data_IF_584587642560
#
_entry.id   IF_584587642560
#
_cell.length_a   1.000
_cell.length_b   1.000
_cell.length_c   1.000
_cell.angle_alpha   90.00
_cell.angle_beta   90.00
_cell.angle_gamma   90.00
#
_symmetry.space_group_name_H-M   'P 1'
#
loop_
_entity.id
_entity.type
_entity.pdbx_description
1 polymer ?
#
# COMPACT_ATOMS: atom_id res chain seq x y z
N UNK A 1 9.08 4.30 -3.52
CA UNK A 1 7.64 4.49 -3.10
C UNK A 1 7.27 2.86 -3.72
N UNK A 2 6.26 2.26 -3.16
CA UNK A 2 5.85 0.91 -4.32
C UNK A 2 4.39 1.36 -3.90
N UNK A 3 3.21 2.24 -4.83
CA UNK A 3 2.26 2.40 -4.97
C UNK A 3 1.07 0.78 -5.31
N UNK A 4 0.45 0.85 -4.72
CA UNK A 4 -0.15 0.12 -4.64
C UNK A 4 0.17 -1.54 -5.13
N UNK A 5 0.92 -1.79 -3.96
CA UNK A 5 2.17 -3.26 -4.18
C UNK A 5 1.08 -3.95 -3.66
N UNK A 6 -0.11 -3.61 -2.70
CA UNK A 6 -1.06 -4.83 -1.76
C UNK A 6 -1.92 -5.64 -2.75
N UNK A 7 -2.28 -4.96 -4.00
CA UNK A 7 -2.84 -5.98 -5.01
C UNK A 7 -1.45 -6.38 -5.42
N UNK A 8 -1.06 -6.98 -5.55
CA UNK A 8 0.06 -7.63 -6.26
C UNK A 8 0.48 -8.54 -5.36
N UNK A 9 0.51 -8.25 -4.32
CA UNK A 9 1.22 -9.72 -3.12
C UNK A 9 -0.26 -10.26 -3.08
N UNK A 10 -0.85 -9.46 -3.24
CA UNK A 10 -2.64 -10.36 -2.25
C UNK A 10 -3.26 -11.17 -3.74
N UNK A 11 -3.15 -10.76 -5.02
CA UNK A 11 -3.57 -11.64 -6.14
C UNK A 11 -2.68 -12.53 -6.72
N UNK A 12 -1.32 -12.84 -5.93
CA UNK A 12 -0.21 -13.93 -6.23
C UNK A 12 -0.01 -13.37 -7.33
N UNK A 13 0.54 -11.79 -8.11
CA UNK A 13 1.05 -11.41 -9.06
C UNK A 13 2.43 -11.23 -8.76
N UNK A 14 2.82 -11.22 -7.39
CA UNK A 14 4.14 -10.98 -7.42
C UNK A 14 4.60 -12.20 -5.96
N UNK A 15 5.25 -12.59 -6.24
CA UNK A 15 6.01 -13.97 -5.16
C UNK A 15 6.23 -12.84 -3.78
N UNK A 16 5.41 -13.15 -2.21
CA UNK A 16 5.50 -12.19 -1.35
C UNK A 16 6.78 -12.34 -0.69
N UNK A 17 7.22 -13.55 -0.70
CA UNK A 17 8.62 -14.03 0.22
C UNK A 17 9.89 -13.54 -0.24
N UNK A 18 9.92 -13.03 -1.69
CA UNK A 18 10.74 -12.47 -2.42
C UNK A 18 10.80 -10.68 -2.02
N UNK A 19 9.45 -10.60 -2.55
CA UNK A 19 9.50 -8.74 -2.20
C UNK A 19 9.60 -8.51 -0.54
N UNK A 20 9.41 -9.19 0.57
CA UNK A 20 9.59 -8.87 1.63
C UNK A 20 11.29 -9.06 1.99
N UNK A 21 11.82 -9.91 1.32
CA UNK A 21 13.53 -10.23 1.16
C UNK A 21 14.06 -9.21 0.84
N UNK A 22 13.20 -8.63 -0.33
CA UNK A 22 14.52 -7.69 -0.82
C UNK A 22 14.08 -6.06 -0.04
N UNK A 23 12.68 -5.76 0.76
CA UNK A 23 12.71 -4.31 1.38
C UNK A 23 13.30 -5.08 2.34
N UNK A 24 13.60 -6.25 2.92
CA UNK A 24 14.83 -6.13 4.30
C UNK A 24 15.78 -6.00 3.66
N UNK A 25 16.47 -6.02 2.77
CA UNK A 25 17.92 -6.63 2.06
C UNK A 25 18.32 -5.13 1.53
N UNK A 26 17.30 -3.70 1.67
CA UNK A 26 17.36 -2.50 1.10
C UNK A 26 18.51 -1.85 1.90
N UNK A 27 19.59 -0.93 1.24
CA UNK A 27 20.58 -0.37 2.04
C UNK A 27 19.88 0.53 3.49
N UNK A 28 20.70 0.61 4.20
CA UNK A 28 19.76 0.48 5.65
C UNK A 28 19.28 2.59 5.54
N UNK A 29 19.65 3.40 5.05
CA UNK A 29 19.49 4.94 4.89
C UNK A 29 18.29 4.87 3.54
N UNK A 30 17.66 3.66 3.20
CA UNK A 30 16.49 4.05 2.18
C UNK A 30 15.30 3.77 2.96
N UNK A 31 14.31 4.76 2.66
CA UNK A 31 12.87 4.63 3.43
C UNK A 31 12.13 3.97 1.62
N UNK A 32 11.41 3.12 2.68
CA UNK A 32 10.25 2.95 1.51
C UNK A 32 8.68 3.15 2.14
N UNK A 33 8.14 3.28 1.33
CA UNK A 33 6.81 3.88 1.57
C UNK A 33 6.01 2.76 0.56
N UNK A 34 4.64 1.75 1.07
CA UNK A 34 4.17 0.93 0.31
C UNK A 34 2.20 1.52 0.67
N UNK A 35 1.63 1.93 -0.30
CA UNK A 35 0.34 2.02 -0.38
C UNK A 35 -0.59 0.72 -1.04
N UNK A 36 -1.66 0.97 -0.80
CA UNK A 36 -3.08 0.19 -1.12
C UNK A 36 -3.37 -0.46 0.32
N UNK A 37 -4.90 -1.37 -0.28
CA UNK A 37 -5.64 -1.56 0.76
C UNK A 37 -5.43 -3.15 0.97
N UNK A 38 -5.97 -3.72 2.23
CA UNK A 38 -5.46 -4.86 2.61
C UNK A 38 -4.06 -5.26 2.55
N UNK A 39 -3.14 -4.72 3.18
CA UNK A 39 -1.86 -4.69 3.51
C UNK A 39 -1.87 -6.13 4.27
N UNK A 40 -1.26 -7.26 3.74
CA UNK A 40 -1.08 -8.92 4.73
C UNK A 40 -0.35 -8.63 5.79
N UNK A 41 -0.22 -9.31 6.99
CA UNK A 41 0.19 -9.23 8.20
C UNK A 41 1.32 -9.48 8.28
N UNK A 42 2.33 -10.11 6.90
CA UNK A 42 3.52 -10.22 7.21
C UNK A 42 4.02 -8.87 6.10
N UNK A 43 3.60 -8.33 5.68
CA UNK A 43 3.66 -6.58 5.34
C UNK A 43 3.61 -5.80 6.79
N UNK A 44 2.73 -5.56 7.08
CA UNK A 44 1.95 -5.10 8.21
C UNK A 44 3.57 -5.62 9.62
N UNK A 45 3.72 -6.53 10.30
CA UNK A 45 4.84 -7.23 10.65
C UNK A 45 5.86 -6.61 10.19
N UNK A 46 6.63 -6.30 9.00
CA UNK A 46 7.74 -5.86 8.72
C UNK A 46 7.65 -4.76 8.02
N UNK A 47 6.58 -3.65 8.93
CA UNK A 47 6.73 -2.08 8.89
C UNK A 47 6.91 -1.58 10.25
N UNK A 48 7.73 -0.49 10.09
CA UNK A 48 8.26 0.51 11.51
C UNK A 48 6.85 1.02 11.39
N UNK A 49 6.48 1.56 10.57
CA UNK A 49 5.10 2.28 10.46
C UNK A 49 4.23 2.41 9.63
N UNK A 50 2.55 2.22 10.55
CA UNK A 50 1.68 1.47 9.67
C UNK A 50 0.27 3.13 10.00
N UNK A 51 -0.22 3.30 9.06
CA UNK A 51 -1.60 4.06 8.80
C UNK A 51 -2.34 3.49 8.20
N UNK A 52 -3.81 3.90 8.99
CA UNK A 52 -4.71 3.00 7.88
C UNK A 52 -6.11 4.59 8.24
N UNK A 53 -5.91 4.34 6.27
CA UNK A 53 -7.12 5.37 6.21
C UNK A 53 -8.49 4.64 5.82
N UNK A 54 -9.21 5.04 7.17
CA UNK A 54 -11.36 4.75 7.25
C UNK A 54 -11.86 5.82 6.40
N UNK A 55 -12.91 4.82 5.76
CA UNK A 55 -13.66 5.18 4.56
C UNK A 55 -14.92 6.06 5.58
N UNK A 56 -14.81 6.85 6.41
CA UNK A 56 -15.35 7.74 7.78
C UNK A 56 -16.90 8.54 6.68
N UNK A 57 -16.63 9.07 5.67
CA UNK A 57 -17.31 9.83 4.78
C UNK A 57 -16.12 9.76 3.20
N UNK A 58 -16.78 9.55 2.15
CA UNK A 58 -16.38 9.72 0.63
C UNK A 58 -17.50 10.58 -0.16
N UNK A 59 -16.67 11.77 -0.72
CA UNK A 59 -17.26 12.55 -1.72
C UNK A 59 -18.23 11.78 -3.22
N UNK A 60 -17.64 10.64 -3.66
CA UNK A 60 -17.95 9.62 -4.60
C UNK A 60 -19.34 8.92 -3.94
N UNK A 61 -19.20 9.06 -2.47
CA UNK A 61 -20.94 8.19 -1.75
C UNK A 61 -22.10 9.32 -2.26
N UNK A 62 -21.78 10.19 -2.42
CA UNK A 62 -23.05 11.69 -2.98
C UNK A 62 -22.49 11.82 -4.25
N UNK A 63 -21.98 10.90 -4.96
CA UNK A 63 -22.58 11.16 -6.23
C UNK A 63 -21.61 12.14 -7.34
N UNK A 64 -20.51 12.92 -6.13
CA UNK A 64 -19.55 13.39 -6.58
C UNK A 64 -18.58 12.45 -7.42
N UNK A 65 -18.40 12.87 -8.95
CA UNK A 65 -17.33 11.93 -9.90
C UNK A 65 -15.43 12.68 -9.50
N UNK A 66 -15.34 11.95 -9.99
CA UNK A 66 -13.86 12.02 -9.56
C UNK A 66 -13.32 13.41 -10.41
N UNK A 67 -12.34 13.57 -9.95
CA UNK A 67 -11.80 15.57 -10.20
C UNK A 67 -10.57 15.35 -10.88
N UNK A 68 -10.30 15.88 -11.75
CA UNK A 68 -8.60 16.54 -12.16
C UNK A 68 -8.16 16.85 -10.90
N UNK A 69 -6.60 16.53 -10.42
CA UNK A 69 -5.91 17.24 -9.48
C UNK A 69 -6.56 17.17 -7.91
N UNK A 70 -7.68 16.32 -7.60
CA UNK A 70 -8.21 15.51 -6.64
C UNK A 70 -8.24 14.10 -6.63
N UNK A 71 -8.49 13.50 -7.51
CA UNK A 71 -9.13 11.53 -7.60
C UNK A 71 -7.68 11.43 -9.06
N UNK A 72 -6.83 10.95 -9.08
CA UNK A 72 -6.32 9.68 -10.23
C UNK A 72 -6.73 9.04 -10.82
#
# INVERSE_FOLDING_TARGET
VLDELTYLLNYGYLDTAAVLADIRARPPAQHVIITGRAASPALCELADTIAEIGDVKHAYRAGIQAQQGIDL
#
